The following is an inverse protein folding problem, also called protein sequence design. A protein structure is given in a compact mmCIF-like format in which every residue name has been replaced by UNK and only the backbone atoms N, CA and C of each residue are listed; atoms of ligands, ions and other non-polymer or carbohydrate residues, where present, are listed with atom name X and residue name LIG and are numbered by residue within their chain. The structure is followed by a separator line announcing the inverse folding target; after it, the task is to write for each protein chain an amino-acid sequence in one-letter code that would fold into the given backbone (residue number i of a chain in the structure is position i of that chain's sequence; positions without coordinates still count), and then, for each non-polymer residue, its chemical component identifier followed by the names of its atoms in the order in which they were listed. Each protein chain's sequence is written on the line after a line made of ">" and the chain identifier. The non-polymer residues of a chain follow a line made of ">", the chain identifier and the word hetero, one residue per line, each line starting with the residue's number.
data_IF_077002481217
#
_entry.id   IF_077002481217
#
_cell.length_a   1.000
_cell.length_b   1.000
_cell.length_c   1.000
_cell.angle_alpha   90.00
_cell.angle_beta   90.00
_cell.angle_gamma   90.00
#
_symmetry.space_group_name_H-M   'P 1'
#
loop_
_entity.id
_entity.type
_entity.pdbx_description
1 polymer ?
#
# COMPACT_ATOMS: atom_id res chain seq x y z
N UNK A 1 59.74 18.00 -23.69
CA UNK A 1 57.98 17.85 -23.88
C UNK A 1 57.32 16.79 -23.94
N UNK A 2 57.36 16.07 -22.99
CA UNK A 2 55.89 15.04 -22.71
C UNK A 2 55.35 15.00 -21.08
N UNK A 3 54.69 16.04 -21.59
CA UNK A 3 53.73 16.54 -19.99
C UNK A 3 52.88 15.19 -19.80
N UNK A 4 53.09 14.41 -18.47
CA UNK A 4 52.21 13.19 -18.23
C UNK A 4 50.99 13.96 -17.77
N UNK A 5 49.45 13.37 -18.35
CA UNK A 5 48.17 13.84 -17.98
C UNK A 5 48.37 13.18 -17.15
N UNK A 6 47.71 13.87 -15.44
CA UNK A 6 47.16 13.29 -14.67
C UNK A 6 45.69 13.79 -14.12
N UNK A 7 44.97 12.08 -14.63
CA UNK A 7 43.72 12.57 -14.76
C UNK A 7 43.32 12.15 -13.00
N UNK A 8 42.45 13.37 -12.45
CA UNK A 8 42.32 13.41 -11.25
C UNK A 8 40.83 12.53 -10.86
N UNK A 9 40.32 11.56 -10.99
CA UNK A 9 39.33 10.63 -10.52
C UNK A 9 38.52 11.08 -9.08
N UNK A 10 37.57 11.88 -9.50
CA UNK A 10 36.47 12.42 -8.41
C UNK A 10 35.81 11.52 -8.03
N UNK A 11 36.34 10.64 -7.33
CA UNK A 11 34.65 9.61 -6.31
C UNK A 11 33.70 10.36 -5.68
N UNK A 12 32.30 10.20 -6.62
CA UNK A 12 31.21 10.49 -6.48
C UNK A 12 30.99 9.07 -5.36
N UNK A 13 30.81 9.10 -4.29
CA UNK A 13 30.36 8.23 -3.33
C UNK A 13 28.79 8.53 -3.29
N UNK A 14 28.14 7.66 -4.32
CA UNK A 14 26.49 7.59 -4.62
C UNK A 14 25.90 7.30 -3.23
N UNK A 15 25.55 7.61 -1.88
CA UNK A 15 24.78 7.17 -0.99
C UNK A 15 23.04 7.07 -1.55
N UNK A 16 22.61 5.41 -1.62
CA UNK A 16 21.72 4.89 -2.67
C UNK A 16 20.85 4.83 -1.15
N UNK A 17 19.67 5.65 -1.11
CA UNK A 17 18.79 5.55 -0.08
C UNK A 17 18.34 3.92 -0.56
N UNK A 18 18.27 2.95 0.05
CA UNK A 18 17.91 1.83 -0.16
C UNK A 18 16.40 2.13 0.44
N UNK A 19 15.40 2.21 -0.29
CA UNK A 19 14.03 2.09 0.27
C UNK A 19 13.73 0.93 1.14
N UNK A 20 13.58 0.96 2.16
CA UNK A 20 13.62 -0.64 2.82
C UNK A 20 11.91 -0.73 2.42
N UNK A 21 12.04 -1.84 1.49
CA UNK A 21 10.63 -2.34 0.84
C UNK A 21 10.64 -3.57 2.30
N UNK A 22 9.39 -2.97 3.37
CA UNK A 22 9.59 -4.27 4.73
C UNK A 22 9.42 -5.53 4.60
N UNK A 23 9.60 -6.04 5.12
CA UNK A 23 9.51 -7.68 5.12
C UNK A 23 8.15 -8.02 4.46
N UNK A 24 7.59 -9.09 3.63
CA UNK A 24 6.21 -9.53 3.68
C UNK A 24 5.83 -10.35 4.49
N UNK A 25 4.67 -10.43 5.37
CA UNK A 25 3.99 -10.65 6.20
C UNK A 25 3.82 -12.23 5.80
N UNK A 26 4.09 -13.22 6.68
CA UNK A 26 3.94 -15.16 6.34
C UNK A 26 1.90 -14.46 6.87
N UNK A 27 1.50 -15.60 6.23
CA UNK A 27 -0.25 -16.31 5.87
C UNK A 27 -0.44 -15.53 7.90
N UNK A 28 0.30 -16.66 8.47
CA UNK A 28 0.06 -16.43 10.13
C UNK A 28 -0.17 -15.19 10.96
N UNK A 29 1.08 -14.52 10.38
CA UNK A 29 1.76 -12.53 11.15
C UNK A 29 -0.08 -12.06 10.25
N UNK A 30 -0.10 -12.34 9.22
CA UNK A 30 -1.03 -11.49 8.36
C UNK A 30 -2.55 -11.75 9.20
N UNK A 31 -3.00 -12.77 9.16
CA UNK A 31 -4.16 -13.39 10.01
C UNK A 31 -4.12 -12.64 11.10
N UNK A 32 -3.26 -12.63 12.09
CA UNK A 32 -2.77 -11.92 13.64
C UNK A 32 -3.29 -10.30 13.24
N UNK A 33 -2.84 -9.88 12.58
CA UNK A 33 -2.32 -8.31 12.52
C UNK A 33 -3.36 -7.81 11.40
N UNK A 34 -4.67 -8.44 10.57
CA UNK A 34 -5.50 -7.33 10.09
C UNK A 34 -6.81 -7.41 10.80
N UNK A 35 -7.05 -8.26 11.42
CA UNK A 35 -7.91 -7.95 12.46
C UNK A 35 -8.17 -6.89 13.19
N UNK A 36 -8.93 -5.74 13.06
CA UNK A 36 -9.08 -4.26 13.69
C UNK A 36 -8.27 -3.44 13.43
N UNK A 37 -6.90 -3.33 12.09
CA UNK A 37 -6.39 -3.06 11.21
C UNK A 37 -7.14 -1.76 10.54
N UNK A 38 -6.51 -0.75 10.32
CA UNK A 38 -6.49 0.48 9.49
C UNK A 38 -5.45 0.32 8.25
N UNK A 39 -5.75 0.64 7.26
CA UNK A 39 -5.01 0.57 6.39
C UNK A 39 -5.01 1.54 5.28
N UNK A 40 -3.82 2.48 4.44
CA UNK A 40 -4.03 3.45 3.41
C UNK A 40 -3.51 3.18 2.30
N UNK A 41 -3.85 4.21 0.95
CA UNK A 41 -2.87 3.69 -0.17
C UNK A 41 -3.41 5.49 -0.69
N UNK A 42 -2.45 6.04 -1.28
CA UNK A 42 -2.58 7.65 -1.85
C UNK A 42 -2.52 6.70 -3.82
N UNK A 43 -3.72 7.18 -4.41
CA UNK A 43 -3.66 6.56 -5.56
C UNK A 43 -2.99 7.85 -6.51
N UNK A 44 -3.03 7.22 -7.54
CA UNK A 44 -1.73 8.30 -8.99
C UNK A 44 -2.46 9.37 -9.01
N UNK A 45 -3.95 9.98 -8.78
CA UNK A 45 -4.53 10.65 -8.87
C UNK A 45 -3.91 11.88 -7.45
N UNK A 46 -3.25 11.60 -6.67
CA UNK A 46 -3.54 11.90 -5.55
C UNK A 46 -4.50 11.72 -4.46
N UNK A 47 -5.47 10.96 -4.57
CA UNK A 47 -6.60 10.63 -4.26
C UNK A 47 -6.26 9.60 -2.90
N UNK A 48 -6.55 9.56 -1.51
CA UNK A 48 -6.83 8.60 -0.38
C UNK A 48 -7.70 8.08 -0.70
N UNK A 49 -7.48 6.45 -0.81
CA UNK A 49 -8.42 5.16 -0.45
C UNK A 49 -7.72 4.36 1.39
N UNK A 50 -8.89 5.04 2.21
CA UNK A 50 -8.06 4.44 3.29
C UNK A 50 -9.56 3.01 3.50
N UNK A 51 -8.98 2.31 4.16
CA UNK A 51 -9.76 1.38 5.01
C UNK A 51 -9.31 0.94 6.01
N UNK A 52 -10.83 0.13 6.77
CA UNK A 52 -10.77 -0.32 8.00
C UNK A 52 -10.97 -2.02 7.75
N UNK A 53 -10.14 -2.73 8.45
CA UNK A 53 -10.41 -4.33 8.91
C UNK A 53 -11.45 -4.51 9.93
N UNK A 54 -12.84 -4.82 9.98
CA UNK A 54 -13.32 -5.41 11.10
C UNK A 54 -12.39 -7.08 11.57
N UNK A 55 -12.79 -7.30 12.89
CA UNK A 55 -12.29 -8.42 13.09
C UNK A 55 -13.18 -9.78 12.91
N UNK A 56 -14.10 -9.33 11.98
CA UNK A 56 -15.90 -10.64 11.49
C UNK A 56 -15.19 -10.99 9.95
N UNK A 57 -14.51 -10.02 9.32
CA UNK A 57 -13.64 -10.75 8.09
C UNK A 57 -14.67 -9.45 7.28
N UNK A 58 -15.31 -7.93 7.55
CA UNK A 58 -15.74 -7.14 7.37
C UNK A 58 -15.08 -6.49 6.99
N UNK A 59 -14.90 -5.38 5.98
CA UNK A 59 -14.24 -3.54 6.07
C UNK A 59 -15.40 -2.69 5.27
N UNK A 60 -14.94 -1.81 5.75
CA UNK A 60 -15.45 -0.41 5.01
C UNK A 60 -14.38 0.09 4.77
N UNK A 61 -14.67 0.86 2.78
CA UNK A 61 -13.72 1.36 2.42
C UNK A 61 -14.03 2.74 1.91
N UNK A 62 -13.25 3.37 2.40
CA UNK A 62 -13.37 5.18 1.85
C UNK A 62 -12.08 5.64 0.61
N UNK A 63 -13.02 6.30 -0.24
CA UNK A 63 -12.52 7.01 -1.57
C UNK A 63 -12.57 8.64 -1.16
N UNK A 64 -11.24 9.16 -0.43
CA UNK A 64 -11.28 10.69 -0.58
C UNK A 64 -10.24 11.12 -1.66
N UNK A 65 -11.04 12.43 -2.83
CA UNK A 65 -10.59 13.19 -3.71
C UNK A 65 -9.44 13.98 -3.35
N UNK A 66 -8.54 13.74 -4.46
CA UNK A 66 -7.62 14.55 -4.37
C UNK A 66 -7.42 15.96 -4.08
N UNK A 67 -6.53 16.18 -4.00
CA UNK A 67 -6.57 17.99 -3.75
C UNK A 67 -7.03 18.88 -4.62
N UNK A 68 -8.12 19.63 -4.47
CA UNK A 68 -8.45 20.53 -5.62
C UNK A 68 -9.82 19.75 -6.59
N UNK A 69 -9.80 18.72 -5.79
CA UNK A 69 -11.27 17.98 -6.67
C UNK A 69 -12.50 18.63 -6.10
N UNK A 70 -13.46 18.36 -7.09
CA UNK A 70 -14.40 18.99 -6.11
C UNK A 70 -15.95 17.32 -6.11
N UNK A 71 -15.14 16.19 -6.17
CA UNK A 71 -16.14 15.41 -5.69
C UNK A 71 -16.03 14.86 -4.45
N UNK A 72 -17.45 14.18 -4.08
CA UNK A 72 -17.39 14.10 -2.48
C UNK A 72 -16.52 12.82 -2.15
N UNK A 73 -16.38 12.43 -1.15
CA UNK A 73 -15.66 11.26 -0.50
C UNK A 73 -16.98 10.38 -0.33
N UNK A 74 -16.27 8.74 -1.20
CA UNK A 74 -17.21 7.10 -1.71
C UNK A 74 -16.81 6.71 -0.49
N UNK A 75 -18.10 5.75 -0.01
CA UNK A 75 -17.63 4.63 0.94
C UNK A 75 -18.75 3.52 0.11
N UNK A 76 -17.70 2.51 0.56
CA UNK A 76 -18.42 1.11 0.22
C UNK A 76 -17.78 0.18 1.62
N UNK A 77 -18.79 -1.28 1.57
CA UNK A 77 -18.48 -2.23 2.15
C UNK A 77 -17.55 -2.83 1.56
N UNK A 78 -16.90 -3.85 2.19
CA UNK A 78 -16.28 -4.70 1.78
C UNK A 78 -15.87 -6.10 2.70
N UNK A 79 -15.06 -6.84 2.15
CA UNK A 79 -14.98 -8.18 2.52
C UNK A 79 -13.36 -8.48 2.38
N UNK A 80 -12.83 -8.76 3.67
CA UNK A 80 -11.20 -8.89 3.60
C UNK A 80 -11.09 -10.54 3.97
N UNK A 81 -9.96 -11.00 3.48
CA UNK A 81 -9.36 -12.47 3.69
C UNK A 81 -7.91 -12.66 3.47
N UNK A 82 -7.32 -13.76 4.17
CA UNK A 82 -6.00 -13.56 3.67
C UNK A 82 -5.57 -14.98 3.07
N UNK A 83 -5.10 -15.33 2.01
CA UNK A 83 -4.93 -16.46 1.23
C UNK A 83 -3.78 -17.14 1.72
N UNK A 84 -4.09 -18.49 1.47
CA UNK A 84 -2.66 -19.61 2.34
C UNK A 84 -1.45 -19.09 1.59
N UNK A 85 -1.27 -18.59 0.60
CA UNK A 85 -0.03 -17.92 -0.17
C UNK A 85 0.88 -16.19 0.86
N UNK A 86 -0.32 -15.95 1.67
CA UNK A 86 -0.10 -14.72 2.54
C UNK A 86 -0.40 -13.19 1.66
N UNK A 87 -1.19 -13.40 0.97
CA UNK A 87 -1.89 -12.20 0.28
C UNK A 87 -3.40 -12.08 1.13
N UNK A 88 -2.83 -10.61 1.47
CA UNK A 88 -4.15 -9.94 1.68
C UNK A 88 -5.32 -9.89 0.46
N UNK A 89 -6.34 -10.24 0.55
CA UNK A 89 -7.60 -9.92 -0.32
C UNK A 89 -8.24 -9.03 0.34
N UNK A 90 -8.89 -8.09 -0.64
CA UNK A 90 -10.08 -7.43 -0.27
C UNK A 90 -11.55 -7.31 -1.90
N UNK A 91 -12.12 -7.95 -0.79
CA UNK A 91 -13.66 -7.46 -2.32
C UNK A 91 -14.37 -6.31 -1.85
N UNK A 92 -14.74 -5.27 -2.78
CA UNK A 92 -14.84 -4.79 -2.62
C UNK A 92 -16.49 -3.87 -3.46
N UNK A 93 -17.57 -3.82 -2.37
CA UNK A 93 -19.46 -3.74 -2.68
C UNK A 93 -19.27 -2.06 -3.59
N UNK A 94 -18.67 -1.71 -4.47
CA UNK A 94 -18.96 -0.90 -5.60
C UNK A 94 -20.29 -0.60 -6.23
N UNK A 95 -20.66 0.46 -6.22
CA UNK A 95 -22.17 0.49 -7.54
C UNK A 95 -21.87 0.78 -8.57
N UNK A 96 -22.16 0.40 -9.44
CA UNK A 96 -21.54 0.27 -10.83
C UNK A 96 -21.10 1.69 -11.31
N UNK A 97 -22.12 2.76 -10.91
CA UNK A 97 -21.68 4.01 -11.69
C UNK A 97 -20.32 4.72 -10.50
N UNK A 98 -19.67 3.87 -10.04
CA UNK A 98 -18.51 3.83 -8.65
C UNK A 98 -17.17 2.82 -9.74
N UNK A 99 -17.60 2.26 -10.68
CA UNK A 99 -16.93 1.58 -11.22
C UNK A 99 -16.99 0.05 -11.01
N UNK A 100 -18.34 -0.01 -10.34
CA UNK A 100 -18.69 -1.47 -10.26
C UNK A 100 -18.02 -2.56 -9.21
N UNK A 101 -17.70 -3.37 -8.40
CA UNK A 101 -17.32 -4.61 -7.66
C UNK A 101 -16.18 -4.29 -7.79
N UNK A 102 -15.17 -4.81 -7.28
CA UNK A 102 -13.39 -5.19 -7.24
C UNK A 102 -13.10 -6.33 -5.83
N UNK A 103 -12.08 -6.83 -6.76
CA UNK A 103 -11.37 -8.09 -6.11
C UNK A 103 -9.88 -7.29 -6.24
N UNK A 104 -9.13 -7.83 -5.31
CA UNK A 104 -7.90 -7.36 -5.17
C UNK A 104 -6.82 -8.61 -4.17
N UNK A 105 -5.40 -8.32 -4.73
CA UNK A 105 -5.07 -9.17 -3.38
C UNK A 105 -3.63 -8.93 -3.51
N UNK A 106 -3.20 -8.22 -2.33
CA UNK A 106 -1.86 -7.82 -2.14
C UNK A 106 -0.56 -8.25 -1.07
N UNK A 107 0.59 -8.49 -1.38
CA UNK A 107 1.10 -9.11 -0.15
C UNK A 107 1.45 -7.50 1.08
N UNK A 108 1.48 -8.15 1.84
CA UNK A 108 1.46 -6.40 2.99
C UNK A 108 2.61 -6.58 3.76
N UNK A 109 3.19 -5.38 4.44
CA UNK A 109 4.06 -5.21 5.44
C UNK A 109 3.88 -4.70 6.68
N UNK A 110 4.58 -4.21 7.46
CA UNK A 110 4.55 -3.89 8.70
C UNK A 110 5.59 -2.73 8.77
N UNK A 111 5.13 -1.65 8.96
CA UNK A 111 6.00 -0.63 9.44
C UNK A 111 6.78 -0.39 10.94
N UNK A 112 7.68 0.54 10.80
CA UNK A 112 8.19 0.66 12.18
C UNK A 112 7.00 1.02 13.61
N UNK A 113 5.83 1.47 12.84
CA UNK A 113 4.88 1.77 14.11
C UNK A 113 4.07 0.66 13.92
N UNK A 114 3.83 -0.62 13.52
CA UNK A 114 3.12 -1.20 13.15
C UNK A 114 2.01 -1.34 12.46
N UNK A 115 2.00 -0.89 11.14
CA UNK A 115 1.34 -0.51 10.62
C UNK A 115 1.22 -1.12 9.43
N UNK A 116 -0.04 -1.26 8.92
CA UNK A 116 -0.03 -2.64 7.42
C UNK A 116 -0.26 -1.79 6.44
N UNK A 117 0.72 -2.03 5.33
CA UNK A 117 0.71 -1.45 4.17
C UNK A 117 0.96 -2.23 3.00
N UNK A 118 0.65 -1.80 1.69
CA UNK A 118 0.03 -2.98 0.49
C UNK A 118 1.78 -2.85 -0.11
N UNK A 119 2.08 -3.97 0.44
CA UNK A 119 3.93 -4.56 -0.94
C UNK A 119 3.74 -4.23 -2.07
N UNK A 120 4.31 -3.32 -2.94
CA UNK A 120 4.16 -2.94 -4.40
C UNK A 120 4.57 -4.03 -5.10
#
# INVERSE_FOLDING_TARGET
>A
MRFFIGLLTVCLIQVSALADEGEALTHEQALSMVPGSTMSRIGQNGGLREWTNGADGTATVSRLPGPGSKQGVRKAAARWSVSDDGRYCLDEDWSTGQGGPLHWCSRITRDADGKLQLLH
#
